data_IF_589626385956
#
_entry.id   IF_589626385956
#
_cell.length_a   1.000
_cell.length_b   1.000
_cell.length_c   1.000
_cell.angle_alpha   90.00
_cell.angle_beta   90.00
_cell.angle_gamma   90.00
#
_symmetry.space_group_name_H-M   'P 1'
#
loop_
_entity.id
_entity.type
_entity.pdbx_description
1 polymer ?
#
# COMPACT_ATOMS: atom_id res chain seq x y z
N UNK A 1 31.73 40.69 35.90
CA UNK A 1 31.15 39.39 37.14
C UNK A 1 29.56 39.71 36.58
N UNK A 2 28.29 39.01 36.22
CA UNK A 2 28.49 38.12 35.55
C UNK A 2 27.15 37.86 34.86
N UNK A 3 26.90 38.33 34.05
CA UNK A 3 26.25 36.92 33.55
C UNK A 3 24.51 36.99 33.49
N UNK A 4 23.69 37.50 31.97
CA UNK A 4 22.41 37.60 31.73
C UNK A 4 22.60 35.98 31.73
N UNK A 5 21.72 35.34 32.19
CA UNK A 5 21.70 33.90 31.61
C UNK A 5 20.06 33.61 30.89
N UNK A 6 19.65 33.63 29.53
CA UNK A 6 18.62 33.72 29.19
C UNK A 6 18.31 32.13 29.27
N UNK A 7 17.28 31.53 30.15
CA UNK A 7 16.85 30.53 29.80
C UNK A 7 15.56 30.51 29.09
N UNK A 8 15.31 30.10 27.96
CA UNK A 8 14.45 30.35 27.28
C UNK A 8 13.48 28.66 27.24
N UNK A 9 12.58 28.42 27.10
CA UNK A 9 12.21 26.96 27.20
C UNK A 9 12.95 25.81 26.09
N UNK A 10 13.30 25.05 26.52
CA UNK A 10 14.12 23.86 25.49
C UNK A 10 12.72 23.00 24.65
N UNK A 11 12.34 23.55 23.58
CA UNK A 11 10.95 22.35 23.15
C UNK A 11 11.45 21.13 22.16
N UNK A 12 11.35 20.06 23.04
CA UNK A 12 11.33 18.29 22.38
C UNK A 12 10.56 18.58 21.25
N UNK A 13 11.13 18.58 20.14
CA UNK A 13 10.16 17.90 19.20
C UNK A 13 10.63 16.55 18.81
N UNK A 14 9.58 15.50 19.09
CA UNK A 14 9.45 14.01 18.99
C UNK A 14 8.93 13.77 17.61
N UNK A 15 9.60 13.57 16.76
CA UNK A 15 9.40 12.82 15.10
C UNK A 15 9.06 11.28 15.24
N UNK A 16 7.87 10.54 15.22
CA UNK A 16 7.65 9.49 14.84
C UNK A 16 8.02 9.04 13.73
N UNK A 17 8.24 8.01 12.99
CA UNK A 17 8.85 7.47 11.73
C UNK A 17 8.22 5.96 11.24
N UNK A 18 6.88 6.04 11.08
CA UNK A 18 6.25 4.64 10.55
C UNK A 18 7.04 3.53 9.40
N UNK A 19 7.75 2.50 9.18
CA UNK A 19 8.17 2.07 8.19
C UNK A 19 6.54 1.18 8.26
N UNK A 20 6.80 0.36 6.93
CA UNK A 20 5.95 -0.35 6.15
C UNK A 20 6.39 -0.64 5.05
N UNK A 21 5.93 -1.70 4.80
CA UNK A 21 6.04 -3.32 3.73
C UNK A 21 4.51 -2.51 2.75
N UNK A 22 5.20 -2.27 1.83
CA UNK A 22 3.83 -2.10 0.46
C UNK A 22 3.90 -3.50 -1.14
N UNK A 23 3.03 -4.08 -0.95
CA UNK A 23 2.80 -4.86 -1.95
C UNK A 23 2.07 -4.47 -3.30
N UNK A 24 2.34 -5.41 -3.98
CA UNK A 24 1.50 -4.99 -5.28
C UNK A 24 0.84 -6.04 -6.05
N UNK A 25 0.21 -5.88 -5.98
CA UNK A 25 -0.89 -7.48 -7.04
C UNK A 25 -1.35 -6.78 -8.09
N UNK A 26 -0.39 -7.49 -9.18
CA UNK A 26 -1.28 -7.45 -10.81
C UNK A 26 -1.71 -8.56 -11.42
N UNK A 27 -2.96 -8.25 -12.33
CA UNK A 27 -3.69 -9.68 -13.25
C UNK A 27 -3.90 -8.99 -14.69
N UNK A 28 -3.43 -9.78 -15.29
CA UNK A 28 -3.03 -9.76 -16.96
C UNK A 28 -4.32 -10.89 -17.39
N UNK A 29 -5.09 -10.22 -18.33
CA UNK A 29 -5.93 -10.99 -19.18
C UNK A 29 -5.84 -11.18 -20.55
N UNK A 30 -5.30 -12.00 -20.98
CA UNK A 30 -4.98 -12.42 -22.43
C UNK A 30 -5.80 -13.28 -23.31
N UNK A 31 -6.57 -12.51 -24.84
CA UNK A 31 -7.18 -13.97 -25.37
C UNK A 31 -6.48 -15.05 -25.87
N UNK A 32 -6.97 -16.02 -26.07
CA UNK A 32 -6.14 -16.85 -25.92
C UNK A 32 -5.69 -17.55 -27.51
N UNK A 33 -6.93 -16.90 -27.67
CA UNK A 33 -6.32 -17.13 -29.93
C UNK A 33 -4.90 -16.27 -30.58
N UNK A 34 -4.81 -15.02 -30.05
CA UNK A 34 -4.70 -13.66 -30.51
C UNK A 34 -2.97 -13.43 -29.97
N UNK A 35 -3.67 -13.97 -28.63
CA UNK A 35 -2.02 -13.93 -27.44
C UNK A 35 -1.76 -12.31 -27.16
N UNK A 36 -2.94 -11.41 -27.37
CA UNK A 36 -2.99 -10.08 -27.28
C UNK A 36 -3.49 -10.16 -25.69
N UNK A 37 -2.66 -9.23 -24.87
CA UNK A 37 -3.63 -8.87 -23.66
C UNK A 37 -5.29 -7.81 -23.89
N UNK A 38 -5.81 -7.97 -23.25
CA UNK A 38 -7.37 -7.96 -22.92
C UNK A 38 -7.84 -7.22 -22.15
N UNK A 39 -7.31 -7.02 -20.99
CA UNK A 39 -7.26 -6.39 -19.76
C UNK A 39 -6.09 -6.26 -18.75
N UNK A 40 -6.08 -5.89 -17.68
CA UNK A 40 -4.80 -5.43 -16.95
C UNK A 40 -5.55 -4.52 -15.86
N UNK A 41 -5.06 -5.08 -14.56
CA UNK A 41 -5.79 -4.30 -13.40
C UNK A 41 -4.67 -4.60 -12.40
N UNK A 42 -3.64 -3.55 -11.21
CA UNK A 42 -3.01 -3.56 -10.75
C UNK A 42 -3.75 -2.71 -9.33
N UNK A 43 -3.25 -3.37 -8.42
CA UNK A 43 -3.71 -3.14 -6.98
C UNK A 43 -2.28 -2.74 -5.95
N UNK A 44 -2.05 -1.56 -5.54
CA UNK A 44 -0.83 -1.59 -4.48
C UNK A 44 -1.33 -1.30 -2.87
N UNK A 45 -0.65 -2.09 -2.16
CA UNK A 45 -1.52 -2.16 -0.94
C UNK A 45 -0.41 -2.27 0.50
N UNK A 46 -0.70 -1.74 1.78
CA UNK A 46 0.32 -2.41 2.86
C UNK A 46 0.58 -3.38 3.04
N UNK A 47 1.29 -4.06 3.63
CA UNK A 47 1.37 -5.83 3.75
C UNK A 47 1.07 -5.45 5.21
N UNK A 48 0.31 -5.87 5.45
CA UNK A 48 0.11 -5.63 7.33
C UNK A 48 0.03 -6.97 8.10
N UNK A 49 0.06 -7.67 9.07
CA UNK A 49 -0.10 -8.33 10.27
C UNK A 49 -1.03 -9.87 9.46
N UNK A 50 -2.28 -8.56 9.38
CA UNK A 50 -3.68 -9.25 9.09
C UNK A 50 -3.43 -10.09 7.84
N UNK A 51 -2.88 -9.67 6.93
CA UNK A 51 -2.76 -9.98 5.29
C UNK A 51 -1.75 -11.15 5.36
N UNK A 52 -0.66 -11.10 6.54
CA UNK A 52 0.18 -12.41 6.86
C UNK A 52 -0.58 -13.50 7.43
N UNK A 53 -1.62 -12.95 8.35
CA UNK A 53 -1.73 -14.30 9.41
C UNK A 53 -3.13 -14.68 8.07
N UNK A 54 -4.20 -14.33 7.53
CA UNK A 54 -5.39 -14.63 6.27
C UNK A 54 -5.07 -14.23 5.11
N UNK A 55 -3.71 -14.64 3.75
CA UNK A 55 -3.60 -13.74 2.82
C UNK A 55 -4.36 -14.29 1.78
N UNK A 56 -5.23 -15.48 1.97
CA UNK A 56 -6.32 -15.75 1.05
C UNK A 56 -7.21 -15.25 1.35
N UNK A 57 -8.22 -14.59 1.84
CA UNK A 57 -9.44 -13.80 2.98
C UNK A 57 -9.23 -12.75 1.71
N UNK A 58 -7.75 -12.19 2.17
CA UNK A 58 -7.19 -11.04 2.11
C UNK A 58 -7.02 -10.77 0.02
N UNK A 59 -6.31 -11.54 -0.55
CA UNK A 59 -6.11 -12.09 -1.65
C UNK A 59 -7.70 -12.04 -2.50
N UNK A 60 -8.44 -12.80 -2.23
CA UNK A 60 -10.05 -12.62 -2.71
C UNK A 60 -10.81 -11.08 -2.59
N UNK A 61 -10.97 -10.70 -1.32
CA UNK A 61 -11.25 -9.24 -1.41
C UNK A 61 -10.39 -8.31 -2.49
N UNK A 62 -9.11 -8.27 -2.91
CA UNK A 62 -8.63 -7.64 -3.55
C UNK A 62 -8.88 -8.02 -4.92
N UNK A 63 -8.94 -9.07 -5.12
CA UNK A 63 -9.23 -9.51 -6.51
C UNK A 63 -10.61 -9.23 -6.72
N UNK A 64 -11.71 -9.34 -6.18
CA UNK A 64 -12.96 -8.34 -6.26
C UNK A 64 -12.87 -7.63 -6.75
N UNK A 65 -12.36 -6.56 -6.24
CA UNK A 65 -12.18 -5.09 -6.15
C UNK A 65 -11.30 -5.14 -7.18
N UNK A 66 -10.55 -5.22 -8.30
CA UNK A 66 -9.88 -5.28 -9.36
C UNK A 66 -11.22 -5.85 -10.76
N UNK A 67 -12.08 -6.81 -9.97
CA UNK A 67 -12.85 -7.62 -11.30
C UNK A 67 -14.14 -6.72 -11.36
N UNK A 68 -14.31 -5.79 -10.12
CA UNK A 68 -15.29 -4.82 -10.69
C UNK A 68 -15.32 -3.93 -11.48
N UNK A 69 -14.17 -3.88 -12.02
CA UNK A 69 -13.94 -2.90 -12.89
C UNK A 69 -13.77 -3.36 -14.78
N UNK A 70 -14.16 -4.89 -14.57
CA UNK A 70 -14.32 -5.72 -15.48
C UNK A 70 -15.19 -6.29 -15.93
N UNK A 71 -15.85 -6.63 -17.48
CA UNK A 71 -15.05 -6.33 -18.55
C UNK A 71 -15.30 -4.63 -18.87
N UNK A 72 -14.09 -4.33 -19.24
CA UNK A 72 -14.07 -2.63 -19.70
C UNK A 72 -15.37 -2.48 -20.78
N UNK A 73 -16.08 -1.44 -20.53
CA UNK A 73 -17.46 -1.15 -21.33
C UNK A 73 -16.47 -0.16 -22.74
#
# INVERSE_FOLDING_TARGET
>A
WGGRGYYGPQTYTSTDVRQYTEGTLAVDLYDGATRKPVWHARADRKITKKVRENPSETLRAILGDMFAAFPPS
#
